data_IF_028300943105
#
_entry.id   IF_028300943105
#
_cell.length_a   1.000
_cell.length_b   1.000
_cell.length_c   1.000
_cell.angle_alpha   90.00
_cell.angle_beta   90.00
_cell.angle_gamma   90.00
#
_symmetry.space_group_name_H-M   'P 1'
#
loop_
_entity.id
_entity.type
_entity.pdbx_description
1 polymer ?
#
# COMPACT_ATOMS: atom_id res chain seq x y z
N UNK A 1 -4.52 15.44 -2.51
CA UNK A 1 -4.09 14.46 -1.05
C UNK A 1 -2.92 13.52 -1.45
N UNK A 2 -2.47 13.95 -0.09
CA UNK A 2 -1.26 13.24 0.38
C UNK A 2 -1.03 11.57 0.11
N UNK A 3 -0.09 10.83 -0.02
CA UNK A 3 0.38 9.20 -0.24
C UNK A 3 0.08 8.71 0.90
N UNK A 4 0.42 9.58 1.79
CA UNK A 4 0.35 9.36 3.61
C UNK A 4 -1.40 9.04 4.49
N UNK A 5 -1.70 9.95 3.40
CA UNK A 5 -3.50 9.98 4.09
C UNK A 5 -4.00 9.15 3.27
N UNK A 6 -3.95 9.08 2.14
CA UNK A 6 -4.40 7.68 1.73
C UNK A 6 -3.93 6.32 2.13
N UNK A 7 -3.20 5.77 2.12
CA UNK A 7 -2.19 4.94 3.23
C UNK A 7 -2.92 4.56 4.42
N UNK A 8 -3.24 5.39 5.34
CA UNK A 8 -4.02 5.61 6.34
C UNK A 8 -5.27 5.35 6.58
N UNK A 9 -6.20 6.12 5.59
CA UNK A 9 -7.26 5.67 5.16
C UNK A 9 -7.62 4.16 4.35
N UNK A 10 -6.88 3.70 3.72
CA UNK A 10 -6.94 2.01 3.29
C UNK A 10 -6.44 1.51 4.76
N UNK A 11 -5.70 1.59 5.06
CA UNK A 11 -5.22 0.74 6.44
C UNK A 11 -6.36 0.60 7.33
N UNK A 12 -7.38 1.99 7.79
CA UNK A 12 -8.19 1.61 8.29
C UNK A 12 -9.31 1.03 7.80
N UNK A 13 -9.42 0.70 6.49
CA UNK A 13 -10.29 0.31 5.88
C UNK A 13 -10.29 -1.44 5.95
N UNK A 14 -9.18 -1.64 5.48
CA UNK A 14 -8.96 -3.08 5.91
C UNK A 14 -8.71 -3.64 7.08
N UNK A 15 -8.66 -3.05 8.30
CA UNK A 15 -8.78 -3.15 9.58
C UNK A 15 -10.37 -3.37 9.52
N UNK A 16 -10.99 -2.64 9.67
CA UNK A 16 -13.15 -2.91 9.29
C UNK A 16 -13.14 -4.29 8.39
N UNK A 17 -12.89 -4.21 7.46
CA UNK A 17 -12.83 -5.28 6.49
C UNK A 17 -12.60 -6.61 7.31
N UNK A 18 -11.44 -6.93 7.69
CA UNK A 18 -10.88 -7.98 8.40
C UNK A 18 -11.49 -8.09 9.77
N UNK A 19 -12.05 -7.29 10.88
CA UNK A 19 -12.68 -7.68 11.98
C UNK A 19 -14.32 -7.73 11.19
N UNK A 20 -14.87 -7.36 10.35
CA UNK A 20 -16.28 -7.77 9.83
C UNK A 20 -16.42 -9.09 9.65
N UNK A 21 -15.02 -9.75 8.61
CA UNK A 21 -15.15 -11.34 8.03
C UNK A 21 -14.76 -12.05 9.22
N UNK A 22 -14.23 -12.01 10.29
CA UNK A 22 -14.19 -12.35 11.55
C UNK A 22 -12.45 -13.00 11.45
N UNK A 23 -11.62 -12.01 10.44
CA UNK A 23 -10.40 -12.18 10.09
C UNK A 23 -9.14 -11.47 11.08
N UNK A 24 -7.74 -11.83 11.48
CA UNK A 24 -6.93 -10.88 12.08
C UNK A 24 -6.87 -9.87 10.90
N UNK A 25 -6.37 -8.57 11.32
CA UNK A 25 -6.03 -7.78 9.91
C UNK A 25 -4.73 -7.63 9.48
N UNK A 26 -3.73 -8.39 10.30
CA UNK A 26 -2.38 -8.94 9.99
C UNK A 26 -2.20 -10.19 8.90
N UNK A 27 -3.54 -10.49 8.75
CA UNK A 27 -3.40 -12.24 7.66
C UNK A 27 -3.83 -11.25 5.91
N UNK A 28 -3.87 -9.86 6.48
CA UNK A 28 -4.00 -9.31 5.21
C UNK A 28 -2.87 -7.88 4.47
N UNK A 29 -2.26 -8.95 3.61
CA UNK A 29 -1.50 -7.52 2.82
C UNK A 29 -2.06 -6.88 2.10
N UNK A 30 -1.26 -5.31 2.34
CA UNK A 30 -1.48 -4.37 1.69
C UNK A 30 0.02 -4.20 0.57
N UNK A 31 -0.78 -4.03 -0.62
CA UNK A 31 0.85 -4.21 -1.97
C UNK A 31 0.32 -3.25 -2.92
N UNK A 32 0.97 -1.81 -2.72
CA UNK A 32 1.06 -0.85 -3.83
C UNK A 32 1.40 -0.90 -5.07
N UNK A 33 0.22 -0.42 -5.78
CA UNK A 33 0.91 -0.87 -7.35
C UNK A 33 1.76 0.26 -7.69
N UNK A 34 3.18 0.16 -8.31
CA UNK A 34 3.89 1.46 -8.27
C UNK A 34 4.19 1.78 -9.68
N UNK A 35 3.47 0.72 -10.84
CA UNK A 35 3.30 0.99 -12.11
C UNK A 35 3.06 2.88 -12.78
N UNK A 36 4.13 3.39 -13.34
CA UNK A 36 3.98 4.81 -13.57
C UNK A 36 4.17 5.79 -12.68
N UNK A 37 4.30 5.77 -11.39
CA UNK A 37 4.65 6.60 -10.67
C UNK A 37 5.99 6.63 -10.17
N UNK A 38 6.49 7.68 -10.29
CA UNK A 38 7.94 8.37 -9.55
C UNK A 38 8.37 7.46 -8.62
N UNK A 39 9.96 7.28 -8.48
CA UNK A 39 10.58 6.91 -7.69
C UNK A 39 10.29 7.69 -6.10
N UNK A 40 10.09 9.06 -6.36
CA UNK A 40 9.35 10.56 -5.07
C UNK A 40 8.14 10.04 -4.30
N UNK A 41 7.26 9.47 -5.22
CA UNK A 41 5.88 8.96 -4.91
C UNK A 41 6.40 7.68 -4.12
N UNK A 42 6.88 6.65 -4.63
CA UNK A 42 7.71 5.54 -4.19
C UNK A 42 8.08 5.94 -2.35
N UNK A 43 8.57 6.75 -2.80
CA UNK A 43 9.32 6.68 -1.73
C UNK A 43 8.58 7.36 -0.02
N UNK A 44 7.93 8.42 -0.59
CA UNK A 44 6.33 9.02 -0.03
C UNK A 44 5.70 7.87 0.46
N UNK A 45 5.43 6.54 -0.59
CA UNK A 45 4.59 5.10 0.03
C UNK A 45 5.43 4.25 1.18
N UNK A 46 6.22 4.54 0.78
CA UNK A 46 7.46 3.52 1.85
C UNK A 46 7.13 4.25 3.16
N UNK A 47 7.88 5.91 2.86
CA UNK A 47 7.71 6.39 4.37
C UNK A 47 6.55 6.54 5.11
N UNK A 48 5.29 6.44 4.07
CA UNK A 48 3.90 6.38 5.26
C UNK A 48 3.75 5.09 5.58
N UNK A 49 4.35 3.98 5.27
CA UNK A 49 4.49 2.67 6.46
C UNK A 49 3.90 1.50 5.11
N UNK A 50 4.08 1.78 3.68
CA UNK A 50 3.75 0.65 2.73
C UNK A 50 5.07 -0.49 2.39
N UNK A 51 4.55 -1.49 2.54
CA UNK A 51 6.14 -2.48 2.58
C UNK A 51 6.37 -3.11 1.87
N UNK A 52 5.05 -3.15 0.74
CA UNK A 52 5.42 -4.09 -0.81
C UNK A 52 4.86 -3.59 -1.54
N UNK A 53 5.40 -2.85 -2.96
CA UNK A 53 5.12 -2.15 -4.09
C UNK A 53 5.43 -3.47 -5.34
N UNK A 54 4.27 -3.29 -5.47
CA UNK A 54 4.44 -4.35 -7.03
C UNK A 54 4.12 -3.54 -7.92
N UNK A 55 5.31 -4.14 -8.81
CA UNK A 55 5.55 -3.59 -10.26
C UNK A 55 4.90 -4.55 -11.58
N UNK A 56 4.21 -3.98 -12.36
CA UNK A 56 4.04 -5.19 -13.42
C UNK A 56 4.92 -5.01 -14.50
N UNK A 57 5.97 -4.69 -14.34
CA UNK A 57 7.26 -4.62 -15.49
C UNK A 57 8.29 -4.69 -15.24
N UNK A 58 9.46 -6.04 -15.57
CA UNK A 58 10.77 -6.18 -14.74
C UNK A 58 11.73 -4.60 -15.14
N UNK A 59 11.10 -4.41 -16.03
CA UNK A 59 12.05 -2.87 -16.40
C UNK A 59 12.03 -1.82 -16.08
N UNK A 60 10.85 -1.57 -14.59
CA UNK A 60 10.17 -0.64 -13.99
C UNK A 60 10.90 -0.63 -12.59
N UNK A 61 11.39 -2.17 -12.52
CA UNK A 61 12.13 -2.17 -11.12
C UNK A 61 13.82 -2.18 -10.94
N UNK A 62 14.01 -1.35 -11.93
CA UNK A 62 15.55 -1.44 -12.32
C UNK A 62 15.99 -0.51 -11.55
#
# INVERSE_FOLDING_TARGET
MKIKENFFRIKEEVEKAAKKAGRSPEEISIVAAGKGRSATEIQEAVEAGIKIVGENRVQEAK
#
